data_IF_637858006876
#
_entry.id   IF_637858006876
#
_cell.length_a   1.000
_cell.length_b   1.000
_cell.length_c   1.000
_cell.angle_alpha   90.00
_cell.angle_beta   90.00
_cell.angle_gamma   90.00
#
_symmetry.space_group_name_H-M   'P 1'
#
loop_
_entity.id
_entity.type
_entity.pdbx_description
1 polymer ?
#
# COMPACT_ATOMS: atom_id res chain seq x y z
N UNK A 1 0.86 -4.35 -1.22
CA UNK A 1 -0.72 -4.25 -1.55
C UNK A 1 -1.37 -3.74 -0.46
N UNK A 2 -1.93 -2.33 -0.81
CA UNK A 2 -3.22 -1.89 0.15
C UNK A 2 -4.51 -2.16 -0.18
N UNK A 3 -4.95 -3.05 0.74
CA UNK A 3 -6.46 -3.37 0.55
C UNK A 3 -7.35 -2.17 1.07
N UNK A 4 -6.91 -0.93 1.59
CA UNK A 4 -7.32 0.05 1.99
C UNK A 4 -7.74 1.12 1.13
N UNK A 5 -6.98 1.28 -0.23
CA UNK A 5 -7.51 1.92 -1.25
C UNK A 5 -8.30 1.22 -2.30
N UNK A 6 -8.57 0.20 -2.63
CA UNK A 6 -9.77 -0.97 -3.21
C UNK A 6 -11.41 -0.55 -2.05
N UNK A 7 -10.98 -0.28 -1.18
CA UNK A 7 -12.05 -0.58 -0.16
C UNK A 7 -12.78 0.82 -0.55
N UNK A 8 -11.74 2.27 -0.91
CA UNK A 8 -11.98 3.45 -0.54
C UNK A 8 -12.77 4.07 -1.49
N UNK A 9 -12.22 3.64 -2.67
CA UNK A 9 -12.23 3.67 -3.98
C UNK A 9 -13.67 3.09 -4.52
N UNK A 10 -13.96 1.75 -3.62
CA UNK A 10 -15.74 1.37 -4.07
C UNK A 10 -16.92 1.79 -3.26
N UNK A 11 -16.20 2.31 -1.80
CA UNK A 11 -17.35 2.87 -1.06
C UNK A 11 -17.60 4.21 -1.93
N UNK A 12 -16.32 4.98 -2.42
CA UNK A 12 -16.75 6.38 -2.84
C UNK A 12 -17.12 6.38 -4.37
N UNK A 13 -17.11 5.16 -4.98
CA UNK A 13 -18.52 4.90 -6.14
C UNK A 13 -20.04 4.66 -5.94
N UNK A 14 -19.86 4.14 -4.73
CA UNK A 14 -21.08 3.68 -4.12
C UNK A 14 -21.76 4.54 -3.27
N UNK A 15 -21.67 5.22 -2.61
CA UNK A 15 -21.97 6.96 -1.59
C UNK A 15 -21.33 8.00 -2.08
N UNK A 16 -20.58 8.11 -3.15
CA UNK A 16 -20.20 9.41 -3.62
C UNK A 16 -19.42 9.91 -2.43
N UNK A 17 -19.51 11.88 -3.17
CA UNK A 17 -19.19 12.21 -2.02
C UNK A 17 -19.10 12.53 -1.01
N UNK A 18 -20.30 12.13 -0.48
CA UNK A 18 -20.74 12.34 1.01
C UNK A 18 -20.01 11.48 1.57
N UNK A 19 -19.13 9.81 1.52
CA UNK A 19 -18.45 9.03 2.05
C UNK A 19 -16.92 9.86 2.52
N UNK A 20 -16.73 10.97 1.77
CA UNK A 20 -15.12 11.23 1.53
C UNK A 20 -14.52 11.50 3.12
N UNK A 21 -15.54 12.43 3.77
CA UNK A 21 -15.21 12.99 5.42
C UNK A 21 -15.18 11.36 6.15
N UNK A 22 -15.67 10.64 5.68
CA UNK A 22 -15.60 9.38 6.64
C UNK A 22 -14.30 8.66 5.89
N UNK A 23 -13.81 8.61 5.30
CA UNK A 23 -12.72 8.04 4.50
C UNK A 23 -11.70 8.47 5.41
N UNK A 24 -11.88 9.92 5.11
CA UNK A 24 -10.47 10.97 5.83
C UNK A 24 -10.27 10.73 7.32
N UNK A 25 -11.29 10.42 7.92
CA UNK A 25 -11.06 10.31 9.34
C UNK A 25 -10.66 8.89 9.65
N UNK A 26 -11.58 7.58 8.66
CA UNK A 26 -10.86 6.06 9.31
C UNK A 26 -9.78 6.08 8.84
N UNK A 27 -9.23 6.71 7.55
CA UNK A 27 -7.67 6.42 6.91
C UNK A 27 -7.07 7.05 7.75
N UNK A 28 -7.46 8.43 8.62
CA UNK A 28 -6.16 9.17 9.33
C UNK A 28 -6.19 8.39 10.66
N UNK A 29 -7.45 7.90 11.54
CA UNK A 29 -6.99 6.94 12.38
C UNK A 29 -6.06 5.37 12.53
N UNK A 30 -6.38 4.89 11.02
CA UNK A 30 -5.64 4.00 10.91
C UNK A 30 -3.59 4.11 10.80
N UNK A 31 -3.59 5.42 9.66
CA UNK A 31 -2.39 6.52 9.70
C UNK A 31 -1.91 6.72 11.12
N UNK A 32 -2.60 7.42 12.19
CA UNK A 32 -1.95 7.22 13.34
C UNK A 32 -1.90 6.19 13.82
N UNK A 33 -2.43 4.92 14.10
CA UNK A 33 -2.50 4.23 14.69
C UNK A 33 -1.05 3.15 14.29
N UNK A 34 -0.45 3.31 12.57
CA UNK A 34 0.29 2.96 11.89
C UNK A 34 1.67 3.77 12.37
N UNK A 35 2.11 4.49 12.60
CA UNK A 35 2.69 5.48 12.25
C UNK A 35 3.45 6.26 14.13
N UNK A 36 2.37 6.16 14.71
CA UNK A 36 2.51 6.62 16.07
C UNK A 36 3.25 5.69 16.65
N UNK A 37 4.61 6.42 17.75
CA UNK A 37 5.18 5.32 18.44
C UNK A 37 5.23 6.20 20.05
N UNK A 38 4.21 6.13 20.58
CA UNK A 38 4.06 6.58 21.94
C UNK A 38 5.35 6.41 22.83
N UNK A 39 6.50 5.63 22.44
CA UNK A 39 7.59 5.41 23.46
C UNK A 39 8.69 6.39 22.93
N UNK A 40 8.42 7.42 22.23
CA UNK A 40 9.03 8.24 21.53
C UNK A 40 8.66 9.65 21.33
N UNK A 41 8.32 10.42 21.91
CA UNK A 41 7.69 11.74 22.20
C UNK A 41 7.94 12.58 21.22
N UNK A 42 9.15 12.31 20.84
CA UNK A 42 9.32 13.69 19.74
C UNK A 42 8.88 13.33 17.94
N UNK A 43 8.34 12.30 18.16
CA UNK A 43 7.94 11.70 16.92
C UNK A 43 6.68 11.98 16.41
N UNK A 44 5.70 12.36 18.16
CA UNK A 44 4.49 12.40 18.14
C UNK A 44 3.73 13.47 16.60
N UNK A 45 4.34 14.50 16.86
CA UNK A 45 4.05 15.78 15.98
C UNK A 45 3.96 15.32 14.37
N UNK A 46 5.50 14.86 13.95
CA UNK A 46 5.84 14.32 12.76
C UNK A 46 4.78 12.89 12.23
N UNK A 47 4.39 12.36 13.31
CA UNK A 47 3.68 10.80 12.22
C UNK A 47 2.16 11.35 12.63
N UNK A 48 1.73 12.68 13.43
CA UNK A 48 0.26 13.03 12.96
C UNK A 48 0.31 13.95 11.49
N UNK A 49 1.52 14.77 11.62
CA UNK A 49 1.11 15.48 10.04
C UNK A 49 1.27 14.42 8.81
N UNK A 50 2.21 13.02 9.02
CA UNK A 50 2.33 11.87 7.82
C UNK A 50 0.78 11.72 8.18
N UNK A 51 0.45 11.04 8.77
CA UNK A 51 -0.92 10.48 8.81
C UNK A 51 -2.21 11.53 8.57
N UNK A 52 -2.34 12.75 8.41
CA UNK A 52 -3.06 13.87 8.49
C UNK A 52 -3.18 14.03 6.51
N UNK A 53 -1.56 14.15 6.06
CA UNK A 53 -1.40 14.66 4.77
C UNK A 53 -1.70 13.07 3.91
N UNK A 54 -1.51 12.09 4.51
CA UNK A 54 -1.30 10.91 3.44
C UNK A 54 -3.18 10.31 3.53
N UNK A 55 -3.73 10.72 5.23
CA UNK A 55 -5.16 10.30 4.89
C UNK A 55 -5.77 11.57 4.16
N UNK A 56 -5.14 12.60 3.32
CA UNK A 56 -6.08 13.80 2.79
C UNK A 56 -5.69 13.24 1.18
N UNK A 57 -4.59 12.52 0.94
CA UNK A 57 -4.19 12.23 -0.37
C UNK A 57 -4.96 10.96 -0.34
N UNK A 58 -4.91 9.66 0.08
CA UNK A 58 -5.78 8.59 -0.04
C UNK A 58 -7.67 8.84 0.05
N UNK A 59 -8.00 9.89 0.67
CA UNK A 59 -9.16 10.30 -0.06
C UNK A 59 -9.27 10.99 -1.07
N UNK A 60 -8.90 11.89 -1.44
CA UNK A 60 -8.02 12.81 -2.66
C UNK A 60 -8.44 11.42 -3.87
N UNK A 61 -7.51 10.71 -4.15
CA UNK A 61 -7.31 9.52 -4.59
C UNK A 61 -8.70 8.75 -4.70
N UNK A 62 -9.47 8.18 -4.00
CA UNK A 62 -10.58 6.87 -3.75
C UNK A 62 -11.61 8.46 -4.89
N UNK A 63 -11.79 9.83 -4.07
CA UNK A 63 -12.85 10.67 -4.59
C UNK A 63 -12.59 11.25 -6.21
N UNK A 64 -11.47 11.33 -6.56
CA UNK A 64 -10.84 11.43 -7.47
C UNK A 64 -10.91 10.04 -8.76
N UNK A 65 -10.62 8.84 -8.50
CA UNK A 65 -11.04 7.92 -9.35
C UNK A 65 -12.35 7.46 -9.46
N UNK A 66 -13.14 7.92 -8.21
CA UNK A 66 -14.45 7.45 -8.42
C UNK A 66 -15.27 8.73 -9.30
N UNK A 67 -14.81 10.25 -9.30
CA UNK A 67 -14.95 10.90 -10.01
C UNK A 67 -14.75 10.60 -11.99
N UNK A 68 -13.66 10.38 -12.03
CA UNK A 68 -13.30 9.98 -13.70
C UNK A 68 -14.24 8.95 -14.04
N UNK A 69 -14.49 7.57 -13.12
CA UNK A 69 -14.92 6.63 -13.44
C UNK A 69 -16.30 6.99 -13.68
N UNK A 70 -17.26 7.58 -12.87
CA UNK A 70 -18.12 8.09 -13.03
C UNK A 70 -18.79 9.13 -14.46
N UNK A 71 -17.38 9.72 -14.49
CA UNK A 71 -17.86 10.66 -15.50
C UNK A 71 -17.72 9.87 -17.15
N UNK A 72 -16.83 8.74 -17.30
CA UNK A 72 -16.16 8.63 -18.30
C UNK A 72 -16.83 6.62 -18.78
N UNK A 73 -17.12 6.30 -17.51
CA UNK A 73 -17.78 5.46 -17.69
C UNK A 73 -19.70 4.95 -17.52
N UNK A 74 -20.09 5.91 -17.04
CA UNK A 74 -21.54 6.98 -16.28
C UNK A 74 -21.59 5.97 -14.78
N UNK A 75 -22.68 6.00 -14.04
CA UNK A 75 -22.80 6.12 -13.04
C UNK A 75 -23.68 4.34 -12.86
N UNK A 76 -23.34 3.80 -13.96
CA UNK A 76 -23.94 2.26 -14.23
C UNK A 76 -22.71 1.47 -13.97
N UNK A 77 -22.77 0.83 -13.29
CA UNK A 77 -21.56 -0.62 -13.14
C UNK A 77 -20.52 -0.61 -14.04
N UNK A 78 -19.24 -0.05 -13.64
CA UNK A 78 -18.14 0.08 -14.37
C UNK A 78 -17.78 -0.87 -15.26
N UNK A 79 -18.11 -2.11 -14.21
CA UNK A 79 -17.33 -3.55 -14.56
C UNK A 79 -18.14 -4.54 -15.24
N UNK A 80 -19.46 -3.94 -16.22
CA UNK A 80 -20.22 -4.89 -16.76
C UNK A 80 -19.98 -5.00 -18.53
N UNK A 81 -19.29 -4.09 -18.96
CA UNK A 81 -18.86 -3.62 -20.75
C UNK A 81 -17.40 -3.53 -20.27
N UNK A 82 -16.29 -4.84 -21.06
CA UNK A 82 -15.38 -4.84 -21.41
C UNK A 82 -14.59 -3.30 -21.64
N UNK A 83 -14.93 -2.23 -22.26
CA UNK A 83 -14.01 -1.23 -22.51
C UNK A 83 -14.25 -0.43 -20.68
N UNK A 84 -15.68 -0.65 -20.24
CA UNK A 84 -15.42 0.41 -19.32
C UNK A 84 -14.57 -0.53 -18.18
N UNK A 85 -14.43 -1.65 -18.37
CA UNK A 85 -13.76 -2.32 -17.24
C UNK A 85 -12.19 -1.62 -17.60
N UNK A 86 -11.78 -1.77 -18.88
CA UNK A 86 -10.42 -1.43 -19.29
C UNK A 86 -10.04 0.20 -18.60
N UNK A 87 -11.09 0.84 -18.85
CA UNK A 87 -11.14 2.72 -18.09
C UNK A 87 -10.84 2.78 -17.19
N UNK A 88 -11.73 1.54 -16.35
CA UNK A 88 -12.10 1.57 -14.74
C UNK A 88 -10.63 1.24 -14.34
N UNK A 89 -9.72 0.28 -14.82
CA UNK A 89 -8.82 -0.19 -14.59
C UNK A 89 -7.35 1.00 -14.53
N UNK A 90 -7.74 1.74 -15.41
CA UNK A 90 -6.66 2.81 -16.12
C UNK A 90 -7.20 3.99 -15.66
N UNK A 91 -8.22 4.49 -15.25
CA UNK A 91 -8.85 5.58 -14.62
C UNK A 91 -8.70 5.25 -12.91
N UNK A 92 -9.06 4.18 -12.53
CA UNK A 92 -9.30 3.91 -11.10
C UNK A 92 -8.44 3.10 -10.30
N UNK A 93 -7.13 2.88 -10.86
CA UNK A 93 -6.02 2.22 -10.78
C UNK A 93 -5.13 2.89 -10.93
N UNK A 94 -4.32 2.92 -12.04
CA UNK A 94 -3.37 3.84 -12.56
C UNK A 94 -3.34 5.20 -12.06
N UNK A 95 -4.42 5.87 -13.07
CA UNK A 95 -4.50 7.22 -12.46
C UNK A 95 -4.25 7.74 -11.38
N UNK A 96 -5.73 7.18 -10.53
CA UNK A 96 -5.89 7.94 -8.94
C UNK A 96 -4.84 7.50 -7.85
N UNK A 97 -4.48 6.40 -8.30
CA UNK A 97 -3.31 5.85 -7.32
C UNK A 97 -1.86 6.69 -7.43
N UNK A 98 -2.07 7.89 -8.16
CA UNK A 98 -0.54 8.86 -8.42
C UNK A 98 -0.69 9.58 -7.20
N UNK A 99 -2.15 10.07 -6.72
CA UNK A 99 -2.40 10.65 -5.80
C UNK A 99 -1.72 10.50 -4.40
N UNK A 100 -2.05 9.25 -3.99
CA UNK A 100 -1.86 9.50 -1.99
C UNK A 100 -0.15 9.02 -1.97
N UNK A 101 0.46 8.24 -3.61
CA UNK A 101 2.05 7.98 -2.94
C UNK A 101 2.36 9.35 -3.15
N UNK A 102 2.13 10.44 -4.24
CA UNK A 102 2.67 12.17 -4.09
C UNK A 102 2.68 12.65 -2.82
N UNK A 103 1.33 12.59 -2.00
CA UNK A 103 1.47 13.05 -0.79
C UNK A 103 2.04 12.71 0.51
N UNK A 104 1.80 11.50 0.33
CA UNK A 104 2.74 10.59 1.27
C UNK A 104 3.92 10.97 1.43
N UNK A 105 4.55 10.48 0.77
CA UNK A 105 6.23 10.31 -0.31
C UNK A 105 6.83 11.92 0.12
N UNK A 106 6.02 12.93 -0.04
CA UNK A 106 6.44 13.93 -0.28
C UNK A 106 6.30 14.84 1.40
N UNK A 107 5.67 14.72 2.15
CA UNK A 107 5.45 14.58 3.56
C UNK A 107 6.48 13.85 3.99
N UNK A 108 6.97 12.48 4.03
CA UNK A 108 7.93 11.80 4.62
C UNK A 108 9.21 12.69 4.17
N UNK A 109 9.68 12.96 3.08
CA UNK A 109 10.81 13.69 2.52
C UNK A 109 10.85 14.67 3.17
N UNK A 110 9.87 15.87 2.97
CA UNK A 110 9.56 17.30 3.93
C UNK A 110 10.63 17.21 5.72
N UNK A 111 10.10 16.14 5.83
CA UNK A 111 10.48 15.79 7.56
C UNK A 111 11.81 14.88 7.69
N UNK A 112 12.43 14.92 6.83
CA UNK A 112 13.82 14.02 6.78
C UNK A 112 13.79 12.41 6.97
N UNK A 113 12.91 11.98 6.99
CA UNK A 113 12.99 10.29 7.43
C UNK A 113 13.03 9.62 5.82
N UNK A 114 13.25 10.23 4.97
CA UNK A 114 13.89 9.51 3.67
C UNK A 114 14.65 10.34 3.42
N UNK A 115 15.39 9.98 2.27
CA UNK A 115 16.58 11.00 0.94
C UNK A 115 16.04 10.91 0.15
N UNK A 116 16.54 11.99 -0.61
CA UNK A 116 15.92 12.61 -2.19
C UNK A 116 16.14 11.18 -2.76
N UNK A 117 17.66 10.31 -2.86
CA UNK A 117 17.58 9.14 -3.62
C UNK A 117 16.65 7.83 -3.39
N UNK A 118 15.98 7.94 -2.32
CA UNK A 118 15.11 6.72 -1.97
C UNK A 118 13.43 7.17 -2.56
N UNK A 119 13.32 8.47 -2.93
CA UNK A 119 11.88 9.12 -2.82
C UNK A 119 11.33 8.31 -4.32
N UNK A 120 12.14 8.19 -5.55
CA UNK A 120 11.36 7.07 -6.58
C UNK A 120 11.71 5.85 -5.99
N UNK A 121 11.98 5.10 -5.43
CA UNK A 121 11.47 3.74 -5.42
C UNK A 121 10.69 3.65 -4.38
N UNK A 122 10.35 4.59 -2.91
CA UNK A 122 9.74 4.49 -2.38
C UNK A 122 7.97 4.73 -2.92
N UNK A 123 8.14 5.67 -3.75
CA UNK A 123 7.21 6.26 -4.15
C UNK A 123 6.06 5.25 -5.43
N UNK A 124 6.96 4.56 -5.90
CA UNK A 124 6.92 3.69 -6.92
C UNK A 124 6.31 2.28 -6.12
N UNK A 125 6.58 1.84 -5.20
CA UNK A 125 6.19 1.35 -4.24
C UNK A 125 5.06 1.04 -3.95
N UNK A 126 4.88 2.25 -3.17
CA UNK A 126 3.40 2.83 -2.44
C UNK A 126 2.48 3.19 -3.71
N UNK A 127 2.64 3.35 -4.89
CA UNK A 127 1.27 3.55 -6.09
C UNK A 127 1.48 1.85 -6.61
N UNK A 128 2.61 1.09 -6.62
CA UNK A 128 2.12 -0.54 -7.09
C UNK A 128 1.40 -0.90 -6.35
N UNK A 129 1.85 -1.00 -4.65
CA UNK A 129 0.73 -1.30 -3.39
C UNK A 129 -0.68 -0.72 -3.56
N UNK A 130 -1.06 0.23 -3.95
CA UNK A 130 -2.22 1.02 -4.14
C UNK A 130 -3.08 0.60 -5.67
N UNK A 131 -2.10 0.37 -6.78
CA UNK A 131 -2.84 0.12 -7.98
C UNK A 131 -3.12 -1.52 -7.43
N UNK A 132 -2.25 -2.17 -6.73
CA UNK A 132 -3.19 -4.26 -6.70
C UNK A 132 -4.13 -3.72 -5.87
N UNK A 133 -4.32 -2.88 -5.11
CA UNK A 133 -5.22 -2.76 -4.37
C UNK A 133 -6.60 -2.60 -4.56
N UNK A 134 -6.39 -1.61 -5.23
CA UNK A 134 -7.72 -1.11 -6.45
C UNK A 134 -7.96 -1.95 -6.94
N UNK A 135 -7.34 -3.10 -7.77
CA UNK A 135 -7.75 -3.71 -9.37
C UNK A 135 -8.51 -5.02 -8.57
N UNK A 136 -7.73 -5.28 -7.13
CA UNK A 136 -7.88 -6.54 -6.55
C UNK A 136 -9.24 -6.72 -5.68
N UNK A 137 -9.44 -5.17 -5.25
CA UNK A 137 -10.23 -5.16 -3.95
C UNK A 137 -11.68 -4.54 -4.15
N UNK A 138 -11.72 -3.57 -5.11
CA UNK A 138 -12.62 -2.50 -5.36
C UNK A 138 -13.66 -3.50 -6.22
N UNK A 139 -13.19 -4.70 -7.19
CA UNK A 139 -14.57 -5.42 -7.78
C UNK A 139 -15.09 -6.21 -6.76
N UNK A 140 -13.95 -6.68 -5.66
CA UNK A 140 -14.95 -7.92 -4.34
C UNK A 140 -15.72 -6.92 -3.70
N UNK A 141 -15.89 -5.92 -3.48
CA UNK A 141 -16.04 -4.82 -2.49
C UNK A 141 -17.47 -4.34 -3.29
N UNK A 142 -17.45 -3.79 -4.83
CA UNK A 142 -18.29 -3.81 -5.48
C UNK A 142 -19.62 -4.71 -5.46
N UNK A 143 -18.77 -6.03 -5.56
CA UNK A 143 -19.95 -7.47 -5.59
C UNK A 143 -20.65 -7.37 -4.69
N UNK A 144 -20.01 -6.88 -3.73
CA UNK A 144 -20.95 -7.36 -2.61
C UNK A 144 -22.14 -5.82 -1.69
N UNK A 145 -21.41 -4.89 -2.47
CA UNK A 145 -22.25 -3.44 -1.87
C UNK A 145 -22.68 -2.37 -2.65
N UNK A 146 -22.43 -2.64 -4.41
CA UNK A 146 -22.74 -1.94 -5.25
C UNK A 146 -24.42 -2.80 -6.16
N UNK A 147 -25.12 -1.72 -6.43
CA UNK A 147 -26.68 -1.58 -6.75
C UNK A 147 -26.63 -1.57 -8.22
N UNK A 148 -27.87 -1.97 -9.05
CA UNK A 148 -28.78 -3.10 -8.52
C UNK A 148 -27.74 -4.56 -8.40
N UNK A 149 -28.72 -5.05 -7.24
CA UNK A 149 -27.69 -6.45 -6.72
C UNK A 149 -28.05 -7.79 -7.52
N UNK A 150 -28.52 -7.76 -8.81
CA UNK A 150 -28.88 -8.54 -9.52
C UNK A 150 -27.79 -9.43 -10.41
N UNK A 151 -27.11 -7.89 -10.92
CA UNK A 151 -26.00 -8.87 -11.92
C UNK A 151 -24.73 -9.10 -10.98
N UNK A 152 -24.52 -8.36 -9.87
CA UNK A 152 -23.51 -8.77 -8.88
C UNK A 152 -23.75 -10.11 -8.24
N UNK A 153 -25.12 -10.65 -7.63
CA UNK A 153 -25.15 -11.34 -7.25
C UNK A 153 -24.63 -13.54 -8.08
N UNK A 154 -24.61 -13.25 -9.29
CA UNK A 154 -24.70 -13.96 -10.33
C UNK A 154 -23.21 -13.69 -10.13
N UNK A 155 -22.51 -13.31 -10.62
CA UNK A 155 -21.20 -12.61 -11.01
C UNK A 155 -19.87 -12.89 -9.88
N UNK A 156 -20.12 -12.29 -8.58
CA UNK A 156 -20.01 -12.60 -7.26
C UNK A 156 -18.76 -13.52 -6.96
N UNK A 157 -19.63 -14.97 -7.18
CA UNK A 157 -18.43 -16.29 -7.40
C UNK A 157 -17.60 -15.94 -8.10
N UNK A 158 -17.39 -15.22 -9.81
CA UNK A 158 -17.03 -15.38 -10.63
C UNK A 158 -15.58 -14.58 -10.71
N UNK A 159 -16.14 -13.62 -10.43
CA UNK A 159 -15.33 -12.09 -9.84
C UNK A 159 -14.41 -12.57 -8.64
N UNK A 160 -14.72 -12.51 -7.61
CA UNK A 160 -14.11 -12.58 -6.02
C UNK A 160 -13.28 -13.72 -6.23
N UNK A 161 -13.54 -15.10 -6.41
CA UNK A 161 -12.24 -16.35 -6.21
C UNK A 161 -11.35 -16.01 -6.77
N UNK A 162 -11.49 -15.65 -8.09
CA UNK A 162 -10.04 -15.99 -8.82
C UNK A 162 -9.43 -14.40 -8.65
N UNK A 163 -9.79 -13.06 -7.30
CA UNK A 163 -8.93 -12.34 -7.29
C UNK A 163 -8.61 -12.63 -6.02
N UNK A 164 -9.24 -13.13 -5.25
CA UNK A 164 -8.72 -12.79 -4.02
C UNK A 164 -7.97 -14.26 -3.77
N UNK A 165 -7.79 -15.39 -5.11
CA UNK A 165 -6.60 -16.50 -5.37
C UNK A 165 -5.34 -15.99 -5.54
N UNK A 166 -5.47 -14.49 -6.38
CA UNK A 166 -4.58 -13.88 -7.38
C UNK A 166 -4.31 -13.41 -6.16
N UNK A 167 -4.42 -12.84 -4.94
CA UNK A 167 -4.29 -11.98 -4.23
C UNK A 167 -3.55 -12.96 -2.87
N UNK A 168 -4.06 -14.19 -2.40
CA UNK A 168 -3.10 -14.98 -1.78
C UNK A 168 -2.22 -15.60 -2.00
N UNK A 169 -2.24 -15.84 -3.46
CA UNK A 169 -0.81 -16.14 -4.11
C UNK A 169 0.31 -15.16 -4.03
N UNK A 170 -0.39 -13.92 -4.20
CA UNK A 170 0.63 -12.43 -4.26
C UNK A 170 0.84 -12.51 -2.75
N UNK A 171 0.15 -12.39 -1.99
CA UNK A 171 1.00 -12.60 -0.32
C UNK A 171 1.72 -13.30 -0.36
N UNK A 172 1.35 -14.86 -0.44
CA UNK A 172 2.71 -15.87 -0.40
C UNK A 172 3.63 -15.69 -0.81
N UNK A 173 3.96 -15.37 -1.92
CA UNK A 173 5.27 -15.07 -2.95
C UNK A 173 6.00 -14.06 -2.07
N UNK A 174 5.13 -12.91 -1.59
CA UNK A 174 5.86 -11.30 -0.77
C UNK A 174 6.48 -12.55 0.54
N UNK A 175 5.50 -13.02 1.08
CA UNK A 175 5.98 -13.52 2.62
C UNK A 175 7.23 -14.57 1.93
N UNK A 176 7.03 -15.51 1.19
CA UNK A 176 8.14 -16.54 0.87
C UNK A 176 9.60 -15.82 0.89
N UNK A 177 9.37 -14.81 -0.17
CA UNK A 177 10.92 -13.91 -0.24
C UNK A 177 11.41 -12.92 0.65
N UNK A 178 10.71 -12.56 1.93
CA UNK A 178 10.58 -11.65 2.71
C UNK A 178 11.64 -12.91 3.97
N UNK A 179 11.11 -13.96 3.88
CA UNK A 179 11.70 -15.03 4.89
C UNK A 179 13.09 -15.10 4.32
N UNK A 180 13.29 -15.70 2.90
CA UNK A 180 14.38 -15.86 2.26
C UNK A 180 15.42 -14.60 2.41
N UNK A 181 15.17 -13.42 2.58
CA UNK A 181 16.25 -12.57 2.79
C UNK A 181 16.58 -12.11 3.64
N UNK A 182 15.27 -12.41 5.06
CA UNK A 182 15.84 -11.92 6.71
C UNK A 182 16.75 -13.48 6.53
N UNK A 183 16.73 -14.72 6.22
CA UNK A 183 17.91 -15.61 6.38
C UNK A 183 19.35 -15.40 5.61
N UNK A 184 19.07 -14.53 4.42
CA UNK A 184 20.53 -14.41 3.98
C UNK A 184 21.00 -13.71 4.68
N UNK A 185 20.58 -12.45 5.09
CA UNK A 185 20.78 -11.38 6.02
C UNK A 185 21.57 -11.74 7.37
N UNK A 186 21.01 -12.92 7.96
CA UNK A 186 21.59 -13.60 9.05
C UNK A 186 22.28 -14.27 9.04
N UNK A 187 22.66 -15.17 8.01
CA UNK A 187 23.92 -15.82 7.41
C UNK A 187 25.21 -15.03 6.99
N UNK A 188 24.65 -13.90 6.19
CA UNK A 188 25.92 -12.69 6.14
C UNK A 188 26.26 -12.25 7.13
N UNK A 189 25.71 -12.14 8.36
CA UNK A 189 25.79 -11.00 9.39
C UNK A 189 26.90 -12.61 10.29
N UNK A 190 26.28 -13.80 10.22
CA UNK A 190 27.10 -14.85 10.83
C UNK A 190 28.54 -14.74 10.39
N UNK A 191 28.83 -14.69 9.29
CA UNK A 191 29.87 -14.98 8.42
C UNK A 191 30.87 -13.69 8.74
N UNK A 192 30.39 -12.55 8.88
CA UNK A 192 31.03 -11.40 8.77
C UNK A 192 31.82 -11.06 10.21
N UNK A 193 30.87 -11.68 11.63
CA UNK A 193 31.17 -12.12 13.10
C UNK A 193 32.22 -12.90 12.58
N UNK A 194 32.02 -14.15 12.62
CA UNK A 194 33.33 -15.28 12.02
C UNK A 194 34.19 -14.61 11.81
N UNK A 195 34.39 -13.76 10.75
CA UNK A 195 35.83 -13.84 9.56
C UNK A 195 36.32 -12.59 10.52
N UNK A 196 35.73 -11.65 11.52
CA UNK A 196 36.34 -10.48 12.85
C UNK A 196 36.71 -11.63 14.30
N UNK A 197 35.87 -12.39 14.19
CA UNK A 197 36.36 -13.08 15.51
C UNK A 197 37.78 -14.13 15.28
N UNK A 198 38.04 -14.73 14.31
CA UNK A 198 39.04 -15.11 13.43
C UNK A 198 40.42 -14.10 13.45
N UNK A 199 39.92 -13.03 12.15
CA UNK A 199 41.34 -12.32 12.93
C UNK A 199 41.64 -11.63 13.66
N UNK A 200 40.80 -11.33 14.73
CA UNK A 200 40.68 -10.69 16.36
C UNK A 200 42.04 -11.52 16.86
N UNK A 201 41.22 -12.99 16.92
CA UNK A 201 42.11 -13.77 17.94
C UNK A 201 43.22 -14.42 17.14
N UNK A 202 43.54 -14.48 15.72
CA UNK A 202 44.81 -14.44 15.29
C UNK A 202 46.23 -13.26 15.84
N UNK A 203 45.43 -11.91 15.82
CA UNK A 203 45.85 -10.57 16.15
C UNK A 203 46.45 -10.87 17.87
N UNK A 204 45.77 -11.11 18.29
CA UNK A 204 45.90 -11.27 19.79
C UNK A 204 47.21 -12.29 20.05
N UNK A 205 46.81 -13.44 19.47
CA UNK A 205 48.04 -14.87 19.80
C UNK A 205 49.13 -14.35 18.64
N UNK A 206 49.35 -13.34 17.87
CA UNK A 206 50.65 -12.73 16.94
C UNK A 206 51.13 -12.36 18.36
N UNK A 207 50.47 -11.63 19.33
CA UNK A 207 51.17 -9.93 19.89
C UNK A 207 51.31 -10.51 21.29
N UNK A 208 50.77 -11.81 22.19
CA UNK A 208 51.11 -12.60 23.19
C UNK A 208 52.26 -13.72 22.50
N UNK A 209 52.19 -13.98 21.42
CA UNK A 209 53.83 -15.27 21.33
C UNK A 209 54.88 -14.43 20.93
N UNK A 210 54.68 -12.77 20.84
CA UNK A 210 56.25 -12.39 20.50
C UNK A 210 56.83 -11.69 21.38
N UNK A 211 56.65 -11.86 22.74
CA UNK A 211 57.03 -11.17 24.17
C UNK A 211 57.22 -12.48 25.03
#
# INVERSE_FOLDING_TARGET
VWPASGFALAVALVYGKRIVPGLFIGILILQIYSFLDFSLPDNILPSLITGAFSSLGSSLQAFLGAYLINHYCGKQNPLIEDKKIFTFFVLGGFISCLVAPTFGITTIYFQGFITIDDVPISWLTWWIGDVIGVIIFTPIILSLIAKPVTPWKERRKLVSYPLISAFLLVVGIFQYNQTQEISRIASAFERQTNVFNATFSSKIQNYVGTN
#
